data_IF_650123250101
#
_entry.id   IF_650123250101
#
_cell.length_a   1.000
_cell.length_b   1.000
_cell.length_c   1.000
_cell.angle_alpha   90.00
_cell.angle_beta   90.00
_cell.angle_gamma   90.00
#
_symmetry.space_group_name_H-M   'P 1'
#
loop_
_entity.id
_entity.type
_entity.pdbx_description
1 polymer ?
#
# COMPACT_ATOMS: atom_id res chain seq x y z
N UNK A 1 0.19 -39.82 -24.64
CA UNK A 1 -0.42 -39.46 -23.55
C UNK A 1 0.44 -38.79 -22.60
N UNK A 2 1.63 -39.05 -22.51
CA UNK A 2 2.59 -38.11 -22.05
C UNK A 2 2.45 -36.66 -21.88
N UNK A 3 2.56 -36.61 -23.59
CA UNK A 3 2.65 -35.21 -24.57
C UNK A 3 1.26 -34.51 -24.15
N UNK A 4 0.33 -34.84 -23.55
CA UNK A 4 -0.84 -34.09 -23.35
C UNK A 4 -1.06 -33.95 -22.12
N UNK A 5 -0.10 -34.25 -20.97
CA UNK A 5 -0.47 -34.00 -19.49
C UNK A 5 0.76 -33.07 -19.86
N UNK A 6 1.73 -33.52 -20.46
CA UNK A 6 2.72 -31.91 -19.98
C UNK A 6 2.14 -30.42 -20.79
N UNK A 7 1.16 -30.66 -21.81
CA UNK A 7 0.51 -29.29 -22.56
C UNK A 7 -0.31 -28.62 -21.43
N UNK A 8 -1.51 -29.78 -20.98
CA UNK A 8 -2.17 -29.37 -19.73
C UNK A 8 -1.45 -28.48 -18.78
N UNK A 9 -0.44 -29.06 -18.46
CA UNK A 9 0.28 -28.71 -16.85
C UNK A 9 0.74 -27.09 -17.45
N UNK A 10 1.62 -27.37 -18.88
CA UNK A 10 2.45 -25.74 -19.73
C UNK A 10 1.19 -24.99 -18.99
N UNK A 11 -0.38 -25.06 -20.01
CA UNK A 11 -1.19 -24.29 -20.05
C UNK A 11 -2.01 -23.56 -18.68
N UNK A 12 -1.74 -24.77 -17.97
CA UNK A 12 -2.43 -24.40 -16.54
C UNK A 12 -1.04 -23.13 -15.71
N UNK A 13 0.06 -23.62 -15.61
CA UNK A 13 0.93 -22.80 -15.01
C UNK A 13 1.00 -21.02 -15.82
N UNK A 14 0.69 -21.60 -17.26
CA UNK A 14 0.63 -20.02 -18.05
C UNK A 14 -0.33 -19.06 -17.59
N UNK A 15 -1.27 -19.92 -17.46
CA UNK A 15 -2.86 -19.03 -16.80
C UNK A 15 -2.42 -18.64 -15.36
N UNK A 16 -2.00 -19.00 -14.69
CA UNK A 16 -1.66 -18.94 -13.44
C UNK A 16 -0.53 -17.94 -13.43
N UNK A 17 0.76 -17.94 -14.26
CA UNK A 17 1.18 -17.10 -14.13
C UNK A 17 0.72 -15.41 -14.37
N UNK A 18 -0.18 -15.62 -15.50
CA UNK A 18 -0.65 -14.62 -16.27
C UNK A 18 -1.76 -14.04 -15.01
N UNK A 19 -2.29 -14.79 -14.45
CA UNK A 19 -3.28 -14.05 -13.37
C UNK A 19 -2.71 -13.31 -12.14
N UNK A 20 -1.23 -14.09 -11.60
CA UNK A 20 -0.42 -13.59 -10.80
C UNK A 20 0.27 -11.80 -11.41
N UNK A 21 0.42 -11.86 -12.54
CA UNK A 21 1.18 -10.79 -12.91
C UNK A 21 -0.22 -9.72 -13.17
N UNK A 22 -1.45 -9.76 -13.69
CA UNK A 22 -2.39 -9.47 -13.63
C UNK A 22 -2.43 -8.75 -12.43
N UNK A 23 -2.48 -9.38 -11.02
CA UNK A 23 -3.11 -9.54 -9.70
C UNK A 23 -2.05 -8.04 -9.07
N UNK A 24 -0.52 -8.44 -9.73
CA UNK A 24 0.15 -7.09 -9.09
C UNK A 24 0.28 -6.34 -10.03
N UNK A 25 -0.24 -6.53 -11.45
CA UNK A 25 -0.01 -4.51 -11.35
C UNK A 25 -1.32 -3.93 -11.55
N UNK A 26 -2.61 -4.81 -11.36
CA UNK A 26 -3.86 -4.02 -11.38
C UNK A 26 -4.18 -3.26 -10.22
N UNK A 27 -4.59 -2.03 -10.41
CA UNK A 27 -4.87 -0.93 -9.44
C UNK A 27 -6.39 -1.34 -9.54
N UNK A 28 -6.77 -1.57 -8.16
CA UNK A 28 -8.55 -1.46 -7.68
C UNK A 28 -9.39 -0.26 -7.98
N UNK A 29 -8.40 0.99 -7.21
CA UNK A 29 -8.84 2.24 -6.77
C UNK A 29 -7.47 2.88 -6.70
N UNK A 30 -7.80 4.18 -6.88
CA UNK A 30 -6.82 5.62 -6.94
C UNK A 30 -7.58 6.49 -6.29
N UNK A 31 -6.45 7.26 -5.66
CA UNK A 31 -7.38 8.53 -4.60
C UNK A 31 -6.54 9.65 -4.31
N UNK A 32 -6.68 10.19 -3.83
CA UNK A 32 -6.32 10.92 -2.35
C UNK A 32 -6.41 11.11 -1.03
N UNK A 33 -5.46 11.25 -0.06
CA UNK A 33 -5.46 11.77 1.52
C UNK A 33 -5.16 12.02 1.67
N UNK A 34 -5.74 13.52 2.50
CA UNK A 34 -4.97 14.62 3.21
C UNK A 34 -4.80 13.97 4.90
N UNK A 35 -3.56 13.85 5.47
CA UNK A 35 -3.19 14.13 6.87
C UNK A 35 -2.50 14.64 7.60
N UNK A 36 -1.72 14.04 8.80
CA UNK A 36 -0.38 14.28 9.29
C UNK A 36 0.00 13.15 9.42
N UNK A 37 1.47 13.31 9.18
CA UNK A 37 2.40 12.18 9.15
C UNK A 37 2.66 12.05 10.16
N UNK A 38 1.55 10.57 11.17
CA UNK A 38 2.35 10.29 12.39
C UNK A 38 3.61 9.41 12.97
N UNK A 39 3.56 8.30 11.72
CA UNK A 39 4.89 7.31 11.69
C UNK A 39 4.89 7.12 10.35
N UNK A 40 6.45 6.79 10.42
CA UNK A 40 6.91 6.28 8.62
C UNK A 40 8.38 5.66 9.37
N UNK A 41 8.15 4.18 8.87
CA UNK A 41 9.39 3.17 9.17
C UNK A 41 9.48 2.53 7.96
N UNK A 42 10.37 1.46 7.82
CA UNK A 42 11.38 1.09 6.96
C UNK A 42 11.10 -0.40 7.69
N UNK A 43 10.60 -1.02 7.43
CA UNK A 43 10.33 -2.09 7.87
C UNK A 43 10.33 -3.90 7.27
N UNK A 44 10.67 -4.97 7.86
CA UNK A 44 10.49 -6.09 7.37
C UNK A 44 11.93 -7.11 7.42
N UNK A 45 11.40 -8.39 7.03
CA UNK A 45 12.68 -9.68 7.58
C UNK A 45 13.31 -9.70 6.42
N UNK A 46 12.57 -10.34 5.46
CA UNK A 46 13.28 -10.62 4.06
C UNK A 46 13.16 -9.23 2.79
N UNK A 47 11.95 -8.84 3.18
CA UNK A 47 11.47 -8.03 2.00
C UNK A 47 11.55 -6.54 2.64
N UNK A 48 12.46 -5.36 2.88
CA UNK A 48 11.74 -4.21 3.80
C UNK A 48 11.80 -3.15 3.27
N UNK A 49 10.41 -2.89 3.54
CA UNK A 49 9.23 -1.92 2.81
C UNK A 49 9.12 -0.84 3.75
N UNK A 50 8.62 0.69 3.00
CA UNK A 50 8.31 1.72 3.66
C UNK A 50 6.95 1.76 4.12
N UNK A 51 6.57 1.88 5.56
CA UNK A 51 5.22 1.45 5.71
C UNK A 51 5.05 2.95 6.62
N UNK A 52 3.97 3.76 6.55
CA UNK A 52 3.48 5.01 7.18
C UNK A 52 2.25 5.02 7.77
N UNK A 53 2.10 5.35 8.23
CA UNK A 53 0.83 5.93 9.13
C UNK A 53 -0.26 7.73 9.02
N UNK A 54 -1.08 7.43 8.57
CA UNK A 54 -1.43 9.05 8.48
C UNK A 54 -2.79 9.40 9.83
N UNK A 55 -2.92 10.08 10.21
CA UNK A 55 -3.81 10.86 11.09
C UNK A 55 -4.86 11.46 10.04
N UNK A 56 -5.93 10.94 9.79
CA UNK A 56 -6.68 11.62 8.90
C UNK A 56 -7.43 13.16 9.42
N UNK A 57 -7.49 13.09 10.86
CA UNK A 57 -8.14 13.91 11.64
C UNK A 57 -9.81 13.12 12.06
N UNK A 58 -10.64 14.21 12.47
CA UNK A 58 -11.95 13.29 13.05
C UNK A 58 -11.87 13.15 14.14
N UNK A 59 -12.94 13.73 15.03
CA UNK A 59 -13.47 12.98 16.18
C UNK A 59 -14.47 12.22 16.22
N UNK A 60 -14.32 10.75 16.65
CA UNK A 60 -15.42 10.01 16.63
C UNK A 60 -16.19 9.85 18.59
N UNK A 61 -17.25 9.95 18.54
CA UNK A 61 -18.12 9.79 19.87
C UNK A 61 -18.72 8.65 19.45
N UNK A 62 -18.28 8.11 20.29
CA UNK A 62 -19.14 6.41 20.84
C UNK A 62 -19.49 6.37 22.53
N UNK A 63 -20.76 6.12 22.91
CA UNK A 63 -20.79 6.14 24.41
C UNK A 63 -20.27 7.16 25.05
N UNK A 64 -20.21 8.26 24.76
CA UNK A 64 -19.91 9.06 25.87
C UNK A 64 -18.60 9.95 25.92
N UNK A 65 -17.72 8.79 25.00
CA UNK A 65 -15.92 9.09 24.74
C UNK A 65 -15.61 9.84 22.97
N UNK A 66 -14.47 10.59 23.26
CA UNK A 66 -14.12 11.39 22.12
C UNK A 66 -13.23 10.07 21.77
N UNK A 67 -13.59 9.41 20.49
CA UNK A 67 -12.35 8.44 20.18
C UNK A 67 -11.41 9.17 18.71
N UNK A 68 -10.24 9.81 19.22
CA UNK A 68 -9.33 10.19 17.92
C UNK A 68 -8.35 9.25 17.60
N UNK A 69 -9.09 8.12 16.73
CA UNK A 69 -8.96 6.93 15.93
C UNK A 69 -9.20 6.51 14.81
N UNK A 70 -8.63 8.26 13.55
CA UNK A 70 -8.75 7.94 12.89
C UNK A 70 -7.40 7.86 12.09
N UNK A 71 -7.01 6.73 11.46
CA UNK A 71 -5.36 6.21 11.49
C UNK A 71 -5.63 5.76 10.25
N UNK A 72 -4.91 5.90 9.08
CA UNK A 72 -4.38 5.39 7.89
C UNK A 72 -3.53 5.02 6.96
N UNK A 73 -3.13 3.56 6.72
CA UNK A 73 -1.86 2.72 7.64
C UNK A 73 -1.87 2.61 5.33
N UNK A 74 -0.49 2.66 5.56
CA UNK A 74 -0.16 2.96 3.88
C UNK A 74 1.27 2.00 3.89
N UNK A 75 1.40 1.87 2.31
CA UNK A 75 3.03 1.27 2.17
C UNK A 75 3.59 2.16 0.98
N UNK A 76 4.79 2.19 0.88
CA UNK A 76 5.64 2.71 0.05
C UNK A 76 6.23 1.68 -0.85
N UNK A 77 6.22 1.90 -2.32
CA UNK A 77 7.40 1.07 -2.65
C UNK A 77 8.42 1.64 -3.44
N UNK A 78 8.41 2.64 -3.76
CA UNK A 78 9.01 4.00 -4.40
C UNK A 78 10.12 4.64 -3.46
N UNK A 79 11.50 4.46 -3.53
CA UNK A 79 12.35 4.49 -2.63
C UNK A 79 12.55 6.22 -2.59
N UNK A 80 12.40 6.89 -3.68
CA UNK A 80 12.60 8.20 -3.90
C UNK A 80 11.46 8.86 -2.64
N UNK A 81 10.30 8.69 -2.96
CA UNK A 81 8.94 8.41 -2.33
C UNK A 81 8.92 8.60 -0.79
N UNK A 82 9.72 7.07 -0.35
CA UNK A 82 9.71 7.21 1.12
C UNK A 82 10.74 7.84 1.57
N UNK A 83 12.10 8.16 1.11
CA UNK A 83 12.89 9.19 1.40
C UNK A 83 12.25 10.36 1.62
N UNK A 84 11.80 11.21 0.48
CA UNK A 84 10.50 12.16 1.03
C UNK A 84 9.60 12.49 2.07
N UNK A 85 8.86 10.78 2.42
CA UNK A 85 8.36 10.78 3.43
C UNK A 85 8.93 11.25 4.94
N UNK A 86 9.87 10.46 4.83
CA UNK A 86 10.81 9.91 6.32
C UNK A 86 11.12 11.76 6.50
N UNK A 87 11.15 12.75 5.86
CA UNK A 87 11.24 13.83 6.10
C UNK A 87 10.59 14.34 6.59
N UNK A 88 9.37 14.00 6.48
CA UNK A 88 7.73 14.80 6.81
C UNK A 88 6.89 14.76 7.98
N UNK A 89 7.51 13.61 9.05
CA UNK A 89 7.10 12.87 9.62
C UNK A 89 6.02 14.53 10.81
N UNK A 90 5.09 14.30 11.53
CA UNK A 90 5.10 15.43 12.19
C UNK A 90 4.21 16.88 10.85
N UNK A 91 3.81 16.86 9.99
CA UNK A 91 3.54 17.41 8.91
C UNK A 91 2.42 17.18 8.04
N UNK A 92 1.54 18.10 7.43
CA UNK A 92 -0.23 17.66 7.22
C UNK A 92 0.58 17.50 5.98
N UNK A 93 0.09 16.45 5.04
CA UNK A 93 0.54 16.11 3.99
C UNK A 93 -0.36 15.24 3.27
N UNK A 94 -0.60 15.69 1.79
CA UNK A 94 -1.70 14.76 0.74
C UNK A 94 -0.91 14.16 0.15
N UNK A 95 -1.51 12.42 -0.08
CA UNK A 95 -0.66 11.43 -0.93
C UNK A 95 -1.52 11.16 -1.58
N UNK A 96 -1.24 10.61 -2.55
CA UNK A 96 -1.89 9.80 -3.97
C UNK A 96 -1.31 8.54 -3.88
N UNK A 97 -2.67 7.58 -3.40
CA UNK A 97 -2.58 6.42 -3.14
C UNK A 97 -2.87 5.77 -4.24
N UNK A 98 -2.59 4.41 -4.44
CA UNK A 98 -2.96 3.19 -5.59
C UNK A 98 -3.59 2.13 -4.53
N UNK A 99 -4.95 1.79 -4.29
CA UNK A 99 -5.22 0.29 -3.70
C UNK A 99 -4.73 -1.02 -4.82
N UNK A 100 -4.43 -1.89 -3.93
CA UNK A 100 -3.72 -3.16 -5.12
C UNK A 100 -5.00 -4.12 -4.57
N UNK A 101 -5.31 -4.86 -5.53
CA UNK A 101 -6.24 -6.27 -4.88
C UNK A 101 -5.51 -7.08 -4.30
N UNK A 102 -4.29 -7.49 -4.10
CA UNK A 102 -3.74 -8.75 -3.15
C UNK A 102 -2.51 -7.19 -2.36
N UNK A 103 -2.19 -7.80 -1.13
CA UNK A 103 -0.45 -7.11 -0.69
C UNK A 103 0.12 -7.79 -0.91
N UNK A 104 1.36 -7.44 -1.29
CA UNK A 104 2.70 -8.32 -1.47
C UNK A 104 3.77 -8.50 -0.82
N UNK A 105 4.34 -8.97 -0.24
CA UNK A 105 5.61 -8.85 0.77
C UNK A 105 6.25 -8.04 0.48
N UNK A 106 6.97 -8.01 -0.77
CA UNK A 106 7.94 -7.08 -1.48
C UNK A 106 7.62 -5.91 -2.09
N UNK A 107 6.27 -5.35 -1.77
CA UNK A 107 5.39 -4.20 -2.01
C UNK A 107 5.11 -3.29 -0.76
N UNK A 108 4.81 -4.15 0.02
CA UNK A 108 4.26 -3.89 1.43
C UNK A 108 3.44 -4.58 2.15
N UNK A 109 3.02 -4.28 3.71
CA UNK A 109 1.88 -4.82 4.13
C UNK A 109 0.39 -4.86 4.23
N UNK A 110 0.60 -3.38 3.21
CA UNK A 110 -0.63 -2.59 3.07
C UNK A 110 -1.13 -2.81 1.86
N UNK A 111 -2.19 -2.85 1.36
CA UNK A 111 -2.72 -2.47 -0.03
C UNK A 111 -2.94 -1.54 -1.07
N UNK A 112 -2.79 -0.40 0.03
CA UNK A 112 -2.72 0.74 -0.01
C UNK A 112 -1.49 1.26 0.03
N UNK A 113 -1.08 1.68 -1.82
CA UNK A 113 0.49 1.72 -1.96
C UNK A 113 0.41 3.65 -2.03
N UNK A 114 0.80 4.41 -1.74
CA UNK A 114 1.43 5.69 -1.75
C UNK A 114 2.57 5.87 -3.19
N UNK A 115 2.35 6.61 -4.11
CA UNK A 115 3.27 6.56 -5.14
C UNK A 115 3.59 8.09 -4.89
N UNK A 116 3.14 8.74 -4.74
CA UNK A 116 3.56 10.33 -4.68
C UNK A 116 2.98 11.06 -3.74
N UNK A 117 3.79 12.36 -3.30
CA UNK A 117 3.04 13.44 -2.52
C UNK A 117 2.99 14.09 -3.21
N UNK A 118 1.23 14.96 -3.26
CA UNK A 118 0.80 15.84 -4.05
C UNK A 118 1.24 17.19 -3.32
N UNK A 119 1.00 17.46 -1.86
CA UNK A 119 0.97 18.57 -1.06
C UNK A 119 1.57 18.87 -0.61
N UNK A 120 1.74 19.44 0.78
CA UNK A 120 2.71 19.60 1.89
C UNK A 120 1.92 20.99 2.54
N UNK A 121 1.88 20.97 3.66
CA UNK A 121 1.64 21.93 4.52
C UNK A 121 2.19 21.98 5.34
#
# INVERSE_FOLDING_TARGET
MKRFLVWTIFIVVLVFIIYFLFATVYTYSDGNRAGRLIKFSHKGYVFKTYEGELNLGGINTTNGGILINNMWQFSVADKSVGDSLSKLEGKDVTLHYKEKLIAFPWRGDSKYIVDKVIEIR
#
